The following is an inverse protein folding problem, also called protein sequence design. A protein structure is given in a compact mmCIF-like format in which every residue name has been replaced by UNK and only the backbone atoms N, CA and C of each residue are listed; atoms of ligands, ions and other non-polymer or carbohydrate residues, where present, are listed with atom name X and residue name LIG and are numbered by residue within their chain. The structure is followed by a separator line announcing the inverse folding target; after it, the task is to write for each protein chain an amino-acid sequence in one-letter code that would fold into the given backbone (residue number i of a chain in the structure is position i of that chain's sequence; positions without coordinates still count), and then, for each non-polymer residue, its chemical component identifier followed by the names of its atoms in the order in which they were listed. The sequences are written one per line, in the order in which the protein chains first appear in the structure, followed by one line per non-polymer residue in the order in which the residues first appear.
data_IF_954700941524
#
_entry.id   IF_954700941524
#
_cell.length_a   1.000
_cell.length_b   1.000
_cell.length_c   1.000
_cell.angle_alpha   90.00
_cell.angle_beta   90.00
_cell.angle_gamma   90.00
#
_symmetry.space_group_name_H-M   'P 1'
#
loop_
_entity.id
_entity.type
_entity.pdbx_description
1 polymer ?
#
# COMPACT_ATOMS: atom_id res chain seq x y z
N UNK A 1 14.31 -7.22 -22.96
CA UNK A 1 12.80 -8.19 -23.66
C UNK A 1 12.78 -7.29 -24.67
N UNK A 2 13.25 -6.31 -24.86
CA UNK A 2 13.33 -5.06 -26.06
C UNK A 2 11.86 -4.35 -26.09
N UNK A 3 10.99 -4.00 -25.08
CA UNK A 3 9.61 -3.59 -24.72
C UNK A 3 9.79 -2.27 -24.73
N UNK A 4 8.64 -1.46 -25.25
CA UNK A 4 9.07 0.04 -25.00
C UNK A 4 8.03 0.53 -23.63
N UNK A 5 8.42 1.04 -22.56
CA UNK A 5 7.67 1.39 -21.42
C UNK A 5 6.75 2.46 -21.69
N UNK A 6 5.19 1.86 -20.79
CA UNK A 6 4.51 3.23 -21.14
C UNK A 6 3.73 3.67 -19.92
N UNK A 7 3.85 4.79 -19.15
CA UNK A 7 3.08 5.70 -18.39
C UNK A 7 1.71 5.16 -17.92
N UNK A 8 1.04 4.86 -17.22
CA UNK A 8 -0.55 5.37 -16.86
C UNK A 8 -0.46 5.61 -15.46
N UNK A 9 -0.86 6.07 -15.40
CA UNK A 9 -1.28 7.35 -13.91
C UNK A 9 -0.63 8.77 -13.52
N UNK A 10 -1.55 9.63 -13.05
CA UNK A 10 -0.95 11.05 -12.80
C UNK A 10 0.27 11.06 -11.88
N UNK A 11 -0.09 10.24 -10.60
CA UNK A 11 1.30 10.20 -9.79
C UNK A 11 2.71 9.38 -9.82
N UNK A 12 2.19 8.49 -11.25
CA UNK A 12 3.23 7.84 -11.45
C UNK A 12 4.39 8.42 -12.53
N UNK A 13 3.25 9.31 -13.22
CA UNK A 13 4.45 9.58 -14.14
C UNK A 13 5.31 11.15 -13.91
N UNK A 14 4.55 12.04 -12.56
CA UNK A 14 5.08 12.87 -11.95
C UNK A 14 6.54 12.40 -10.97
N UNK A 15 5.97 10.88 -10.30
CA UNK A 15 7.30 10.55 -9.61
C UNK A 15 8.61 10.60 -10.58
N UNK A 16 8.28 9.53 -11.66
CA UNK A 16 8.98 9.05 -12.51
C UNK A 16 9.71 10.48 -12.74
N UNK A 17 8.56 11.27 -13.69
CA UNK A 17 9.61 12.44 -14.08
C UNK A 17 11.12 13.54 -12.55
N UNK A 18 9.88 13.26 -11.21
CA UNK A 18 10.94 13.33 -10.49
C UNK A 18 12.57 12.65 -10.03
N UNK A 19 12.44 11.12 -9.91
CA UNK A 19 13.13 10.68 -9.80
C UNK A 19 13.90 10.64 -10.85
N UNK A 20 13.85 10.86 -12.57
CA UNK A 20 14.98 11.42 -13.19
C UNK A 20 15.46 12.23 -12.75
N UNK A 21 14.99 13.45 -12.80
CA UNK A 21 15.55 14.68 -12.94
C UNK A 21 16.94 14.17 -11.66
N UNK A 22 16.43 13.72 -10.57
CA UNK A 22 17.20 13.35 -9.39
C UNK A 22 18.42 12.29 -9.84
N UNK A 23 18.19 11.90 -10.78
CA UNK A 23 19.42 10.68 -11.00
C UNK A 23 19.11 9.35 -10.61
N UNK A 24 18.37 9.11 -9.95
CA UNK A 24 17.44 7.92 -9.66
C UNK A 24 17.03 6.97 -10.56
N UNK A 25 17.02 7.18 -11.74
CA UNK A 25 16.53 6.61 -12.89
C UNK A 25 17.40 6.54 -13.82
N UNK A 26 18.05 5.52 -14.24
CA UNK A 26 19.23 5.65 -15.61
C UNK A 26 18.35 4.84 -16.60
N UNK A 27 18.17 5.50 -17.85
CA UNK A 27 17.90 4.30 -18.74
C UNK A 27 17.56 4.97 -20.10
N UNK A 28 17.97 4.05 -21.05
CA UNK A 28 18.16 5.19 -22.60
C UNK A 28 16.26 5.72 -22.84
N UNK A 29 16.83 7.12 -23.48
CA UNK A 29 15.84 7.99 -23.93
C UNK A 29 14.52 7.50 -24.28
N UNK A 30 14.59 6.62 -25.22
CA UNK A 30 13.92 6.00 -26.21
C UNK A 30 13.26 4.54 -25.55
N UNK A 31 13.13 4.19 -24.16
CA UNK A 31 12.58 3.16 -23.72
C UNK A 31 11.39 4.16 -23.14
N UNK A 32 11.10 4.79 -22.82
CA UNK A 32 9.99 5.33 -21.97
C UNK A 32 9.03 6.31 -22.75
N UNK A 33 7.83 5.99 -23.20
CA UNK A 33 6.98 6.89 -24.35
C UNK A 33 5.56 7.38 -23.40
N UNK A 34 5.02 8.12 -24.07
CA UNK A 34 3.93 8.77 -23.21
C UNK A 34 2.54 7.50 -23.72
N UNK A 35 2.04 7.67 -23.29
CA UNK A 35 0.49 6.38 -22.93
C UNK A 35 -0.55 6.74 -24.39
N UNK A 36 -0.30 8.33 -24.70
CA UNK A 36 -0.66 8.33 -25.96
C UNK A 36 -0.20 8.01 -26.97
N UNK A 37 0.89 7.46 -26.94
CA UNK A 37 1.14 6.44 -28.08
C UNK A 37 1.45 5.22 -28.22
N UNK A 38 0.95 4.40 -27.38
CA UNK A 38 0.76 3.24 -26.99
C UNK A 38 0.52 2.34 -28.13
N UNK A 39 -0.99 3.04 -28.99
CA UNK A 39 -1.09 2.47 -30.56
C UNK A 39 -0.87 2.65 -31.51
N UNK A 40 0.43 3.08 -31.58
CA UNK A 40 1.57 3.28 -33.01
C UNK A 40 2.39 2.23 -32.80
N UNK A 41 2.31 1.51 -31.45
CA UNK A 41 3.38 0.04 -31.77
C UNK A 41 2.52 -1.23 -31.21
N UNK A 42 3.20 -2.39 -32.27
CA UNK A 42 2.10 -3.86 -31.66
C UNK A 42 2.57 -4.20 -30.41
N UNK A 43 1.18 -5.09 -29.75
CA UNK A 43 0.66 -5.18 -28.41
C UNK A 43 2.32 -5.98 -28.16
N UNK A 44 2.69 -7.01 -28.47
CA UNK A 44 4.17 -8.03 -27.84
C UNK A 44 5.11 -6.65 -27.86
N UNK A 45 5.55 -5.65 -28.28
CA UNK A 45 6.24 -4.25 -27.87
C UNK A 45 6.08 -3.54 -27.01
N UNK A 46 4.95 -4.16 -25.86
CA UNK A 46 4.53 -3.17 -25.25
C UNK A 46 4.62 -3.25 -24.10
N UNK A 47 4.80 -2.64 -22.66
CA UNK A 47 5.08 -2.93 -21.55
C UNK A 47 4.09 -1.64 -20.49
N UNK A 48 3.52 -1.82 -20.14
CA UNK A 48 2.71 -0.72 -19.38
C UNK A 48 2.95 -0.71 -17.92
N UNK A 49 3.45 0.41 -17.19
CA UNK A 49 3.04 0.66 -15.56
C UNK A 49 2.07 1.49 -15.51
N UNK A 50 1.38 1.25 -14.67
CA UNK A 50 0.06 1.24 -14.47
C UNK A 50 -0.02 1.71 -12.16
N UNK A 51 -1.29 2.78 -12.28
CA UNK A 51 -1.50 2.64 -10.79
C UNK A 51 -2.60 1.91 -10.67
N UNK A 52 -3.02 1.83 -9.55
CA UNK A 52 -4.33 1.01 -9.38
C UNK A 52 -4.27 -0.91 -8.87
N UNK A 53 -3.17 -1.01 -8.41
CA UNK A 53 -2.74 -2.16 -7.48
C UNK A 53 -4.24 -2.53 -6.51
N UNK A 54 -4.94 -1.37 -5.59
CA UNK A 54 -5.52 -1.37 -5.24
C UNK A 54 -7.26 -1.34 -5.02
N UNK A 55 -7.34 -1.32 -6.76
CA UNK A 55 -8.66 -1.11 -7.09
C UNK A 55 -9.74 -0.18 -6.84
N UNK A 56 -8.91 1.13 -7.02
CA UNK A 56 -9.29 2.08 -7.05
C UNK A 56 -10.02 3.20 -7.99
N UNK A 57 -11.34 3.40 -7.90
CA UNK A 57 -12.33 3.02 -9.08
C UNK A 57 -11.72 4.39 -10.37
N UNK A 58 -11.06 5.04 -10.14
CA UNK A 58 -10.49 6.22 -10.96
C UNK A 58 -9.07 5.98 -11.08
N UNK A 59 -8.34 5.21 -11.04
CA UNK A 59 -7.08 4.51 -11.14
C UNK A 59 -7.13 4.01 -12.72
N UNK A 60 -5.65 3.99 -12.98
CA UNK A 60 -5.58 3.53 -14.63
C UNK A 60 -5.66 2.07 -14.72
N UNK A 61 -5.55 1.00 -14.08
CA UNK A 61 -5.73 -0.33 -13.75
C UNK A 61 -7.53 -0.91 -14.07
N UNK A 62 -7.87 0.32 -12.77
CA UNK A 62 -9.27 0.29 -12.43
C UNK A 62 -10.40 0.11 -13.68
N UNK A 63 -9.53 1.76 -15.10
CA UNK A 63 -9.96 2.28 -16.12
C UNK A 63 -10.49 1.00 -16.90
N UNK A 64 -9.29 0.79 -16.94
CA UNK A 64 -8.61 -0.89 -18.08
C UNK A 64 -9.23 -2.03 -17.69
N UNK A 65 -9.88 -1.97 -16.78
CA UNK A 65 -10.62 -3.05 -16.08
C UNK A 65 -11.97 -3.00 -16.75
N UNK A 66 -12.30 -1.94 -16.98
CA UNK A 66 -13.92 -1.68 -16.96
C UNK A 66 -14.32 -0.82 -18.35
N UNK A 67 -13.07 -0.87 -19.40
CA UNK A 67 -12.82 -0.39 -20.46
C UNK A 67 -13.16 1.22 -20.58
N UNK A 68 -13.06 1.88 -19.60
CA UNK A 68 -12.81 3.58 -19.59
C UNK A 68 -11.46 3.96 -19.68
N UNK A 69 -10.63 3.59 -19.67
CA UNK A 69 -9.39 4.08 -20.16
C UNK A 69 -9.44 4.62 -21.35
N UNK A 70 -9.27 5.84 -21.88
CA UNK A 70 -9.09 6.27 -23.13
C UNK A 70 -7.66 6.21 -23.94
N UNK A 71 -6.74 5.16 -23.59
CA UNK A 71 -5.97 5.18 -24.84
C UNK A 71 -5.70 3.47 -25.01
N UNK A 72 -5.78 2.75 -23.70
CA UNK A 72 -5.32 1.60 -23.43
C UNK A 72 -6.49 0.35 -22.55
N UNK A 73 -6.47 -0.72 -23.85
CA UNK A 73 -7.53 -1.56 -23.81
C UNK A 73 -7.00 -2.90 -23.61
N UNK A 74 -7.19 -4.17 -22.61
CA UNK A 74 -6.73 -4.82 -22.31
C UNK A 74 -7.50 -6.25 -23.56
N UNK A 75 -6.67 -6.99 -23.93
CA UNK A 75 -6.82 -8.19 -24.83
C UNK A 75 -6.86 -9.24 -24.48
N UNK A 76 -7.49 -10.21 -24.91
CA UNK A 76 -7.27 -11.39 -24.76
C UNK A 76 -5.89 -12.02 -24.75
N UNK A 77 -4.99 -13.05 -23.84
CA UNK A 77 -3.97 -13.13 -23.95
C UNK A 77 -3.26 -12.59 -23.09
N UNK A 78 -3.44 -11.20 -22.71
CA UNK A 78 -2.43 -10.26 -22.01
C UNK A 78 -1.93 -10.72 -20.45
N UNK A 79 -1.07 -10.27 -20.14
CA UNK A 79 -0.62 -10.79 -19.06
C UNK A 79 -0.70 -9.38 -18.03
N UNK A 80 -1.35 -9.21 -17.40
CA UNK A 80 -1.19 -8.49 -15.85
C UNK A 80 -0.64 -8.58 -14.61
N UNK A 81 0.32 -7.82 -13.92
CA UNK A 81 1.13 -8.39 -12.45
C UNK A 81 1.02 -7.35 -11.92
N UNK A 82 -0.06 -7.80 -10.79
CA UNK A 82 -0.58 -6.86 -9.97
C UNK A 82 0.98 -7.40 -8.73
N UNK A 83 1.76 -5.99 -8.78
CA UNK A 83 3.24 -6.02 -7.94
C UNK A 83 2.35 -5.28 -6.77
N UNK A 84 1.73 -5.33 -6.12
CA UNK A 84 1.30 -4.97 -4.52
C UNK A 84 0.07 -5.61 -4.38
N UNK A 85 0.20 -6.02 -2.53
CA UNK A 85 -0.21 -6.48 -1.62
C UNK A 85 -1.70 -5.86 -1.30
N UNK A 86 -3.11 -6.01 -1.52
CA UNK A 86 -3.98 -5.92 -0.81
C UNK A 86 -3.46 -4.70 0.10
N UNK A 87 -3.91 -3.66 0.59
CA UNK A 87 -4.25 -3.20 2.28
C UNK A 87 -5.46 -3.78 2.74
N UNK A 88 -5.44 -3.90 4.23
CA UNK A 88 -6.43 -4.39 4.61
C UNK A 88 -7.54 -3.45 4.39
N UNK A 89 -8.77 -3.65 4.22
CA UNK A 89 -9.99 -3.39 4.12
C UNK A 89 -10.10 -3.20 2.16
N UNK A 90 -9.17 -3.13 1.45
CA UNK A 90 -9.61 -3.46 0.18
C UNK A 90 -9.41 -4.46 -0.71
N UNK A 91 -9.44 -5.61 -0.02
CA UNK A 91 -9.61 -6.96 -0.56
C UNK A 91 -10.76 -7.50 -1.80
N UNK A 92 -11.78 -6.86 -1.51
CA UNK A 92 -13.26 -6.76 -2.25
C UNK A 92 -13.15 -5.96 -3.14
N UNK A 93 -12.03 -5.11 -3.46
CA UNK A 93 -12.33 -4.07 -4.47
C UNK A 93 -10.68 -4.68 -5.36
N UNK A 94 -9.87 -5.27 -5.04
CA UNK A 94 -9.12 -5.72 -5.40
C UNK A 94 -9.39 -7.31 -6.00
N UNK A 95 -10.13 -7.81 -5.24
CA UNK A 95 -10.79 -9.06 -6.10
C UNK A 95 -11.80 -8.85 -7.38
N UNK A 96 -12.13 -8.11 -7.19
CA UNK A 96 -13.22 -7.43 -8.23
C UNK A 96 -12.62 -7.25 -9.39
N UNK A 97 -11.42 -6.09 -9.40
CA UNK A 97 -10.55 -5.88 -10.13
C UNK A 97 -10.10 -7.02 -11.12
N UNK A 98 -9.16 -7.80 -10.06
CA UNK A 98 -8.67 -9.28 -10.89
C UNK A 98 -10.09 -9.61 -11.90
N UNK A 99 -10.99 -10.13 -10.84
CA UNK A 99 -12.34 -10.78 -11.67
C UNK A 99 -12.51 -10.06 -13.00
N UNK A 100 -12.69 -8.64 -13.23
CA UNK A 100 -12.72 -7.72 -14.57
C UNK A 100 -11.47 -8.09 -15.33
N UNK A 101 -10.48 -8.26 -14.89
CA UNK A 101 -9.29 -8.36 -15.89
C UNK A 101 -9.20 -10.11 -16.36
N UNK A 102 -9.40 -11.17 -15.50
CA UNK A 102 -9.92 -12.27 -15.80
C UNK A 102 -11.18 -12.66 -17.52
N UNK A 103 -12.14 -11.79 -16.79
CA UNK A 103 -13.24 -11.84 -18.03
C UNK A 103 -12.57 -11.11 -19.11
N UNK A 104 -12.00 -10.47 -18.96
CA UNK A 104 -11.47 -9.64 -20.37
C UNK A 104 -10.39 -10.85 -21.23
N UNK A 105 -10.39 -12.18 -20.32
CA UNK A 105 -9.46 -13.21 -20.96
C UNK A 105 -7.71 -12.87 -20.97
N UNK A 106 -7.55 -11.56 -19.78
CA UNK A 106 -6.12 -11.60 -19.26
C UNK A 106 -5.37 -12.84 -18.28
N UNK A 107 -4.56 -13.00 -18.30
CA UNK A 107 -3.60 -13.72 -17.68
C UNK A 107 -2.92 -12.33 -16.09
N UNK A 108 -3.46 -12.94 -14.76
CA UNK A 108 -3.49 -11.84 -13.81
C UNK A 108 -2.17 -12.98 -12.87
N UNK A 109 -1.65 -12.23 -12.50
CA UNK A 109 -0.58 -13.00 -11.72
C UNK A 109 -0.65 -11.94 -10.23
N UNK A 110 -0.13 -12.42 -8.98
CA UNK A 110 -0.30 -12.06 -8.09
C UNK A 110 0.57 -12.24 -7.22
N UNK A 111 0.76 -11.59 -6.04
CA UNK A 111 2.35 -12.27 -5.11
C UNK A 111 1.74 -13.33 -4.25
N UNK A 112 0.19 -14.07 -4.51
CA UNK A 112 -0.10 -15.20 -4.05
C UNK A 112 0.20 -16.28 -4.85
N UNK A 113 0.36 -16.02 -6.39
CA UNK A 113 1.00 -16.80 -7.40
C UNK A 113 2.23 -16.92 -7.53
N UNK A 114 3.10 -15.78 -7.34
CA UNK A 114 4.04 -15.55 -8.01
C UNK A 114 4.86 -14.75 -6.78
N UNK A 115 5.92 -14.78 -6.34
CA UNK A 115 7.01 -13.56 -5.86
C UNK A 115 6.73 -12.41 -6.88
N UNK A 116 6.46 -11.55 -7.04
CA UNK A 116 5.98 -10.06 -7.74
C UNK A 116 6.30 -9.25 -6.84
N UNK A 117 5.83 -9.07 -5.84
CA UNK A 117 6.17 -7.98 -4.95
C UNK A 117 7.40 -8.04 -3.52
N UNK A 118 7.82 -6.59 -4.06
CA UNK A 118 9.00 -5.94 -2.74
C UNK A 118 8.08 -5.35 -1.96
N UNK A 119 8.27 -5.99 -0.32
CA UNK A 119 7.82 -5.13 0.48
C UNK A 119 8.52 -4.08 0.87
N UNK A 120 7.56 -2.46 1.22
CA UNK A 120 8.71 -1.26 1.45
C UNK A 120 8.75 -1.21 3.10
N UNK A 121 8.04 -2.40 3.61
CA UNK A 121 8.49 -2.31 5.05
C UNK A 121 9.97 -3.04 5.79
N UNK A 122 10.51 -2.73 7.03
CA UNK A 122 11.46 -3.58 6.78
C UNK A 122 11.30 -4.99 7.67
N UNK A 123 11.96 -5.95 7.34
CA UNK A 123 11.90 -7.10 7.86
C UNK A 123 12.47 -7.25 9.30
N UNK A 124 12.40 -8.41 10.22
CA UNK A 124 13.24 -8.71 11.08
C UNK A 124 14.04 -7.96 11.60
N UNK A 125 15.13 -8.81 10.81
CA UNK A 125 16.59 -8.03 10.65
C UNK A 125 17.06 -6.58 10.36
N UNK A 126 15.84 -5.99 9.49
CA UNK A 126 16.08 -4.57 9.18
C UNK A 126 15.73 -3.65 10.66
N UNK A 127 14.84 -4.00 11.10
CA UNK A 127 14.29 -3.70 12.37
C UNK A 127 15.62 -4.01 13.60
N UNK A 128 15.91 -4.58 13.68
CA UNK A 128 16.79 -5.24 14.65
C UNK A 128 18.51 -4.33 14.52
N UNK A 129 18.45 -3.99 13.00
CA UNK A 129 19.53 -3.30 12.58
C UNK A 129 19.47 -2.20 13.16
N UNK A 130 18.25 -1.37 12.57
CA UNK A 130 17.70 0.14 13.01
C UNK A 130 17.86 0.54 13.87
N UNK A 131 17.71 -0.41 15.46
CA UNK A 131 17.96 -0.70 16.50
C UNK A 131 19.01 -0.24 17.42
N UNK A 132 20.26 -1.68 16.65
CA UNK A 132 21.35 -1.42 16.74
C UNK A 132 21.97 -0.18 16.31
N UNK A 133 21.92 0.17 14.86
CA UNK A 133 22.70 1.53 14.94
C UNK A 133 21.97 2.75 16.09
N UNK A 134 20.75 2.68 16.18
CA UNK A 134 19.92 4.19 17.04
C UNK A 134 20.38 3.91 18.52
N UNK A 135 20.61 2.82 18.82
CA UNK A 135 20.44 2.67 20.48
C UNK A 135 19.94 3.40 21.33
N UNK A 136 18.42 3.37 21.03
CA UNK A 136 17.49 4.19 21.73
C UNK A 136 17.79 3.39 22.97
N UNK A 137 16.72 4.52 23.81
CA UNK A 137 16.45 4.23 25.57
C UNK A 137 15.17 3.06 25.52
N UNK A 138 14.16 3.89 24.63
CA UNK A 138 13.17 3.32 24.74
C UNK A 138 12.42 3.03 22.95
N UNK A 139 11.55 2.35 23.17
CA UNK A 139 11.17 1.92 21.92
C UNK A 139 9.55 1.98 21.96
N UNK A 140 9.08 2.35 20.96
CA UNK A 140 7.63 2.53 20.94
C UNK A 140 7.19 2.53 19.71
N UNK A 141 6.64 0.69 19.39
CA UNK A 141 6.12 0.61 17.74
C UNK A 141 5.07 1.16 17.61
N UNK A 142 4.48 1.89 16.43
CA UNK A 142 3.44 2.28 15.72
C UNK A 142 3.43 1.94 14.75
N UNK A 143 1.99 2.18 14.17
CA UNK A 143 1.12 1.68 12.71
C UNK A 143 1.37 0.10 12.98
N UNK A 144 -0.21 -0.87 12.57
CA UNK A 144 0.08 -1.94 12.32
C UNK A 144 -1.22 -2.05 13.20
N UNK A 145 -1.27 -3.02 13.66
CA UNK A 145 -2.53 -3.97 14.78
C UNK A 145 -1.46 -4.22 15.77
N UNK A 146 -2.24 -4.35 16.96
CA UNK A 146 -0.86 -4.82 18.79
C UNK A 146 -0.81 -5.84 18.38
N UNK A 147 -0.48 -6.63 17.66
CA UNK A 147 0.17 -7.98 17.56
C UNK A 147 1.11 -7.97 16.68
N UNK A 148 0.90 -7.39 15.76
CA UNK A 148 2.37 -7.01 14.95
C UNK A 148 3.51 -5.68 15.89
N UNK A 149 2.71 -4.84 16.28
CA UNK A 149 3.52 -3.72 17.67
C UNK A 149 4.16 -4.56 18.35
N UNK A 150 3.65 -5.98 19.16
CA UNK A 150 4.10 -6.81 20.47
C UNK A 150 4.92 -7.29 19.88
N UNK A 151 5.46 -7.88 18.22
CA UNK A 151 6.04 -8.80 17.56
C UNK A 151 7.74 -7.86 17.83
N UNK A 152 7.25 -6.60 17.20
CA UNK A 152 8.45 -6.01 16.93
C UNK A 152 8.84 -5.04 18.48
N UNK A 153 8.18 -5.10 19.72
CA UNK A 153 8.86 -5.13 21.21
C UNK A 153 9.38 -6.71 21.19
N UNK A 154 9.28 -7.56 20.90
CA UNK A 154 9.66 -8.82 21.49
C UNK A 154 11.07 -9.08 20.72
N UNK A 155 11.42 -8.14 19.82
CA UNK A 155 13.14 -8.24 19.35
C UNK A 155 13.69 -7.29 20.68
N UNK A 156 13.32 -6.08 21.10
CA UNK A 156 14.27 -5.81 21.72
C UNK A 156 16.14 -6.48 22.38
N UNK A 157 15.44 -7.30 23.21
CA UNK A 157 16.28 -8.45 24.04
C UNK A 157 17.49 -8.42 23.18
N UNK A 158 17.32 -9.23 21.69
CA UNK A 158 18.19 -9.40 20.99
C UNK A 158 19.13 -8.38 20.58
N UNK A 159 18.92 -7.08 20.64
CA UNK A 159 19.70 -5.98 20.42
C UNK A 159 20.50 -5.50 21.82
N UNK A 160 20.16 -6.15 23.05
CA UNK A 160 20.90 -6.02 24.44
C UNK A 160 19.90 -4.99 25.14
N UNK A 161 18.44 -4.41 24.56
CA UNK A 161 17.63 -3.89 25.36
C UNK A 161 16.66 -4.21 25.89
N UNK A 162 16.49 -3.68 27.18
CA UNK A 162 15.51 -4.80 28.20
C UNK A 162 14.50 -4.31 27.62
N UNK A 163 13.28 -5.68 28.02
CA UNK A 163 12.20 -5.75 27.06
C UNK A 163 11.08 -4.58 27.86
N UNK A 164 11.41 -4.14 29.32
CA UNK A 164 11.03 -2.71 29.77
C UNK A 164 10.68 -1.63 29.09
N UNK A 165 11.91 -1.26 28.42
CA UNK A 165 11.85 -0.10 27.22
C UNK A 165 10.68 -0.69 25.86
N UNK A 166 10.67 -1.24 25.92
CA UNK A 166 9.28 -1.44 24.46
C UNK A 166 7.85 -1.44 25.20
N UNK A 167 7.34 0.39 24.91
CA UNK A 167 6.06 0.13 25.23
C UNK A 167 5.25 0.14 24.01
N UNK A 168 4.32 -0.53 24.60
CA UNK A 168 3.14 -0.80 23.39
C UNK A 168 1.84 -0.10 24.26
N UNK A 169 1.79 1.72 23.19
CA UNK A 169 0.76 2.28 23.38
C UNK A 169 -0.42 2.37 22.40
N UNK A 170 -1.57 2.51 22.80
CA UNK A 170 -2.22 2.77 21.98
C UNK A 170 -3.21 4.57 21.68
N UNK A 171 -3.94 4.63 20.72
CA UNK A 171 -4.68 6.02 20.64
C UNK A 171 -4.82 6.60 22.06
N UNK A 172 -4.42 7.50 22.11
CA UNK A 172 -4.79 8.43 23.33
C UNK A 172 -3.73 8.57 24.54
N UNK A 173 -3.01 7.74 24.49
CA UNK A 173 -1.86 7.45 25.35
C UNK A 173 -1.00 8.55 25.11
N UNK A 174 -0.27 8.80 25.73
CA UNK A 174 0.58 10.23 25.67
C UNK A 174 2.24 10.05 25.92
N UNK A 175 3.12 10.31 25.47
CA UNK A 175 4.67 10.45 26.29
C UNK A 175 5.28 11.38 26.19
N UNK A 176 5.35 12.01 27.63
CA UNK A 176 5.94 13.22 27.93
C UNK A 176 7.55 13.03 27.89
N UNK A 177 8.15 14.15 27.22
CA UNK A 177 10.16 14.06 27.13
C UNK A 177 10.13 15.08 27.76
N UNK A 178 10.89 15.32 29.00
CA UNK A 178 10.88 16.41 29.82
C UNK A 178 12.31 16.43 30.88
N UNK A 179 13.21 16.93 30.27
CA UNK A 179 14.77 17.25 30.49
C UNK A 179 15.62 15.31 30.28
N UNK A 180 15.16 14.69 28.87
CA UNK A 180 16.09 13.68 29.16
C UNK A 180 15.15 12.31 29.86
N UNK A 181 14.00 12.71 30.61
CA UNK A 181 13.41 12.12 31.16
C UNK A 181 12.25 11.59 30.40
N UNK A 182 11.49 10.35 30.52
CA UNK A 182 10.55 10.23 29.76
C UNK A 182 9.27 9.31 30.74
N UNK A 183 7.94 9.86 30.75
CA UNK A 183 7.28 9.89 31.31
C UNK A 183 5.98 8.88 30.59
N UNK A 184 5.52 7.81 30.62
CA UNK A 184 4.04 7.13 30.20
C UNK A 184 2.92 7.53 30.84
N UNK A 185 2.04 8.05 29.91
CA UNK A 185 0.96 8.30 30.21
C UNK A 185 -0.52 7.97 29.83
N UNK A 186 -1.37 6.73 30.19
CA UNK A 186 -2.21 5.96 29.67
C UNK A 186 -3.58 7.02 29.91
N UNK A 187 -4.09 6.94 28.21
CA UNK A 187 -5.99 7.47 28.13
C UNK A 187 -6.14 8.84 28.88
N UNK A 188 -4.67 10.02 28.24
CA UNK A 188 -4.96 10.99 28.80
C UNK A 188 -5.58 11.74 28.07
N UNK A 189 -5.56 11.43 26.70
CA UNK A 189 -6.54 11.98 25.45
C UNK A 189 -7.57 10.87 24.94
N UNK A 190 -8.78 11.43 25.26
CA UNK A 190 -10.10 10.38 24.86
C UNK A 190 -10.36 10.49 23.57
N UNK A 191 -9.97 9.12 22.76
CA UNK A 191 -10.02 9.37 22.10
C UNK A 191 -11.67 8.54 21.41
N UNK A 192 -12.65 8.38 19.84
CA UNK A 192 -13.54 7.47 19.03
C UNK A 192 -13.30 7.15 18.29
N UNK A 193 -14.07 6.27 17.81
CA UNK A 193 -13.88 6.16 16.43
C UNK A 193 -14.99 7.10 15.91
N UNK A 194 -14.48 7.53 14.04
CA UNK A 194 -15.65 8.63 14.10
C UNK A 194 -15.72 8.07 12.33
N UNK A 195 -17.30 7.63 12.15
CA UNK A 195 -17.76 6.90 10.72
C UNK A 195 -18.29 7.63 10.27
N UNK A 196 -16.79 7.90 8.96
CA UNK A 196 -17.53 8.90 7.93
C UNK A 196 -17.96 7.85 6.82
N UNK A 197 -19.22 8.29 6.42
CA UNK A 197 -20.00 8.40 5.37
C UNK A 197 -20.16 9.43 4.81
N UNK A 198 -19.77 8.98 2.66
CA UNK A 198 -19.39 9.75 1.41
C UNK A 198 -20.32 11.11 1.35
N UNK A 199 -21.55 11.47 2.35
CA UNK A 199 -22.25 12.51 2.68
C UNK A 199 -22.12 13.60 3.80
N UNK A 200 -20.92 12.71 4.75
CA UNK A 200 -20.62 13.44 5.99
C UNK A 200 -20.22 12.85 7.28
N UNK A 201 -19.89 13.48 7.99
CA UNK A 201 -19.39 13.04 9.40
C UNK A 201 -20.03 13.25 10.49
N UNK A 202 -20.49 12.26 11.04
CA UNK A 202 -21.59 12.40 11.91
C UNK A 202 -21.94 10.82 12.93
N UNK A 203 -22.58 11.02 13.51
CA UNK A 203 -22.78 9.44 14.54
C UNK A 203 -23.91 9.05 13.19
N UNK A 204 -23.46 7.49 12.60
CA UNK A 204 -24.74 6.74 12.33
C UNK A 204 -25.41 5.98 13.36
N UNK A 205 -26.16 6.11 13.48
CA UNK A 205 -27.33 5.84 14.25
C UNK A 205 -27.19 3.95 14.76
N UNK A 206 -27.42 3.60 15.94
CA UNK A 206 -26.95 2.17 15.63
C UNK A 206 -27.12 1.27 15.01
N UNK A 207 -28.57 1.57 15.15
CA UNK A 207 -29.52 0.95 13.94
C UNK A 207 -28.46 0.20 12.60
N UNK A 208 -27.91 1.27 12.20
CA UNK A 208 -27.32 1.48 10.86
C UNK A 208 -25.90 0.64 10.80
N UNK A 209 -25.35 0.68 11.97
CA UNK A 209 -23.99 -0.23 12.32
C UNK A 209 -24.60 -1.26 12.44
N UNK A 210 -25.16 -1.75 13.24
CA UNK A 210 -26.09 -3.40 13.41
C UNK A 210 -26.57 -4.55 11.99
N UNK A 211 -26.95 -3.30 10.91
CA UNK A 211 -27.68 -3.65 9.44
C UNK A 211 -26.02 -4.33 9.37
N UNK A 212 -25.01 -3.06 9.41
CA UNK A 212 -23.61 -2.80 8.58
C UNK A 212 -23.32 -4.49 8.78
N UNK A 213 -22.83 -4.73 10.29
CA UNK A 213 -22.44 -5.79 10.80
C UNK A 213 -23.21 -7.27 10.14
N UNK A 214 -24.14 -7.26 10.53
CA UNK A 214 -25.61 -8.06 9.85
C UNK A 214 -24.95 -8.44 8.79
N UNK A 215 -24.61 -7.64 7.42
CA UNK A 215 -24.53 -7.52 6.72
C UNK A 215 -23.29 -8.25 5.83
N UNK A 216 -22.09 -7.59 6.81
CA UNK A 216 -20.72 -8.34 6.41
C UNK A 216 -20.64 -9.46 7.30
N UNK A 217 -21.55 -10.26 8.01
CA UNK A 217 -21.38 -11.91 8.56
C UNK A 217 -22.21 -13.22 7.42
N UNK A 218 -22.86 -12.48 6.07
CA UNK A 218 -23.42 -13.24 5.28
C UNK A 218 -22.52 -13.45 3.69
#
# INVERSE_FOLDING_TARGET
YGRRVFLSGGSLEANFEIAKKLGFLKFPPELVHSVREVNKYPDRDILILSTGGQGEPMAALSRMATNAHAQVKIHEGDTVVMSSSPIPGNERQVQFLVDCLARMGAKVVHNQLADVHASGHGQQEDLKLMMSLVRPQHLVPVHGNFYMRRAHGDLVPDVGMPLANAHMLDNGHVIEIKDGKVEFKKEDIKVRYVVVDGLGTGDLGSQVLKERETMAQN
#
